data_IF_532060003954
#
_entry.id   IF_532060003954
#
_cell.length_a   1.000
_cell.length_b   1.000
_cell.length_c   1.000
_cell.angle_alpha   90.00
_cell.angle_beta   90.00
_cell.angle_gamma   90.00
#
_symmetry.space_group_name_H-M   'P 1'
#
loop_
_entity.id
_entity.type
_entity.pdbx_description
1 polymer ?
#
# COMPACT_ATOMS: atom_id res chain seq x y z
N UNK A 1 16.96 -30.36 -45.31
CA UNK A 1 15.53 -29.62 -44.64
C UNK A 1 15.83 -29.45 -43.46
N UNK A 2 16.49 -27.85 -42.66
CA UNK A 2 16.92 -27.47 -40.89
C UNK A 2 15.81 -26.95 -40.45
N UNK A 3 15.21 -28.07 -39.94
CA UNK A 3 14.12 -28.28 -39.09
C UNK A 3 14.58 -26.99 -37.82
N UNK A 4 14.14 -26.11 -37.75
CA UNK A 4 15.15 -25.07 -36.16
C UNK A 4 14.65 -25.82 -35.19
N UNK A 5 15.48 -26.18 -34.31
CA UNK A 5 15.48 -26.90 -32.56
C UNK A 5 15.23 -25.49 -32.23
N UNK A 6 13.74 -25.39 -31.91
CA UNK A 6 13.48 -24.43 -31.28
C UNK A 6 13.33 -24.72 -29.63
N UNK A 7 14.51 -24.41 -28.60
CA UNK A 7 14.18 -25.26 -27.34
C UNK A 7 13.68 -24.07 -26.41
N UNK A 8 12.22 -24.07 -25.31
CA UNK A 8 11.80 -22.98 -24.39
C UNK A 8 12.75 -22.26 -23.92
N UNK A 9 14.39 -23.22 -23.18
CA UNK A 9 15.51 -22.96 -22.74
C UNK A 9 16.49 -21.62 -23.48
N UNK A 10 15.84 -21.22 -24.72
CA UNK A 10 16.72 -20.36 -26.10
C UNK A 10 15.46 -19.05 -25.78
N UNK A 11 14.39 -19.28 -25.17
CA UNK A 11 13.50 -17.82 -24.44
C UNK A 11 13.83 -17.16 -23.47
N UNK A 12 14.95 -16.41 -23.38
CA UNK A 12 14.92 -15.84 -21.99
C UNK A 12 13.65 -14.83 -22.20
N UNK A 13 12.94 -14.90 -20.87
CA UNK A 13 11.56 -14.20 -20.54
C UNK A 13 12.55 -13.06 -19.43
N UNK A 14 12.49 -11.81 -19.50
CA UNK A 14 12.90 -11.00 -18.20
C UNK A 14 11.80 -11.67 -17.15
N UNK A 15 12.49 -11.48 -16.14
CA UNK A 15 11.60 -12.22 -14.65
C UNK A 15 10.60 -10.84 -14.29
N UNK A 16 10.40 -9.54 -14.51
CA UNK A 16 9.66 -8.34 -14.71
C UNK A 16 8.55 -8.64 -15.47
N UNK A 17 9.02 -8.93 -16.73
CA UNK A 17 8.00 -9.32 -17.77
C UNK A 17 6.33 -9.60 -17.27
N UNK A 18 6.55 -10.67 -16.71
CA UNK A 18 4.87 -11.18 -15.99
C UNK A 18 4.09 -10.67 -14.79
N UNK A 19 4.37 -10.01 -13.95
CA UNK A 19 4.39 -8.60 -13.59
C UNK A 19 4.14 -7.82 -14.13
N UNK A 20 4.27 -6.91 -15.16
CA UNK A 20 4.12 -5.67 -15.97
C UNK A 20 2.56 -5.97 -16.75
N UNK A 21 2.66 -7.67 -17.42
CA UNK A 21 1.89 -7.76 -18.78
C UNK A 21 0.47 -8.06 -17.22
N UNK A 22 0.45 -8.70 -16.23
CA UNK A 22 0.07 -8.16 -15.42
C UNK A 22 -1.16 -7.22 -14.96
N UNK A 23 0.14 -6.28 -14.14
CA UNK A 23 -0.74 -5.03 -13.97
C UNK A 23 -1.43 -4.49 -15.18
N UNK A 24 -0.59 -4.68 -16.50
CA UNK A 24 -1.03 -3.67 -17.46
C UNK A 24 -2.52 -4.00 -17.56
N UNK A 25 -2.96 -5.53 -17.71
CA UNK A 25 -3.95 -6.47 -18.58
C UNK A 25 -5.33 -5.84 -17.12
N UNK A 26 -4.46 -6.03 -15.68
CA UNK A 26 -5.87 -5.31 -14.93
C UNK A 26 -5.96 -4.03 -15.45
N UNK A 27 -5.61 -2.74 -15.41
CA UNK A 27 -5.75 -1.51 -15.93
C UNK A 27 -6.40 -1.39 -16.82
N UNK A 28 -6.12 -2.45 -17.86
CA UNK A 28 -7.42 -2.64 -18.95
C UNK A 28 -8.71 -2.87 -18.46
N UNK A 29 -8.74 -3.87 -17.86
CA UNK A 29 -10.08 -4.51 -17.60
C UNK A 29 -11.07 -3.32 -16.89
N UNK A 30 -10.17 -2.87 -15.60
CA UNK A 30 -11.03 -1.87 -14.61
C UNK A 30 -11.23 -0.54 -15.96
N UNK A 31 -10.81 0.04 -16.66
CA UNK A 31 -10.57 0.82 -17.66
C UNK A 31 -11.43 0.85 -18.22
N UNK A 32 -11.62 -0.49 -18.91
CA UNK A 32 -12.57 -0.49 -20.08
C UNK A 32 -12.46 0.54 -21.56
N UNK A 33 -10.99 0.35 -21.51
CA UNK A 33 -10.93 1.86 -22.54
C UNK A 33 -11.53 1.60 -24.02
N UNK A 34 -12.17 3.01 -24.02
CA UNK A 34 -12.72 2.75 -25.82
C UNK A 34 -11.81 2.91 -26.74
N UNK A 35 -10.54 3.09 -26.62
CA UNK A 35 -9.10 3.04 -27.61
C UNK A 35 -8.27 2.17 -26.53
N UNK A 36 -7.72 1.12 -27.15
CA UNK A 36 -7.06 0.23 -26.33
C UNK A 36 -5.50 0.06 -26.79
N UNK A 37 -4.96 1.14 -28.11
CA UNK A 37 -3.65 1.49 -28.22
C UNK A 37 -3.09 2.78 -27.62
N UNK A 38 -4.09 4.07 -27.70
CA UNK A 38 -4.12 5.00 -27.14
C UNK A 38 -3.71 4.80 -25.41
N UNK A 39 -4.66 4.05 -24.66
CA UNK A 39 -4.43 3.60 -23.25
C UNK A 39 -3.32 2.79 -23.12
N UNK A 40 -2.84 2.50 -23.95
CA UNK A 40 -1.68 0.82 -23.90
C UNK A 40 -0.65 2.34 -24.00
N UNK A 41 -0.21 3.51 -24.55
CA UNK A 41 0.48 4.24 -24.78
C UNK A 41 0.65 5.02 -23.82
N UNK A 42 -0.22 5.78 -23.24
CA UNK A 42 -0.46 6.71 -21.82
C UNK A 42 -0.29 5.84 -20.83
N UNK A 43 -1.18 4.66 -20.43
CA UNK A 43 -0.15 3.60 -19.42
C UNK A 43 1.30 3.95 -19.33
N UNK A 44 1.83 3.38 -20.64
CA UNK A 44 3.30 3.24 -20.40
C UNK A 44 4.18 4.56 -20.29
N UNK A 45 3.86 5.42 -20.90
CA UNK A 45 3.97 6.73 -20.70
C UNK A 45 4.65 7.15 -19.10
N UNK A 46 3.22 7.02 -18.73
CA UNK A 46 2.65 7.39 -17.44
C UNK A 46 3.81 6.56 -16.59
N UNK A 47 4.23 5.13 -16.49
CA UNK A 47 5.19 4.24 -16.46
C UNK A 47 6.33 4.56 -15.77
N UNK A 48 6.85 5.14 -17.40
CA UNK A 48 8.18 5.17 -17.11
C UNK A 48 8.30 7.36 -17.05
N UNK A 49 7.54 7.81 -16.29
CA UNK A 49 7.17 9.06 -16.01
C UNK A 49 7.33 8.90 -13.85
N UNK A 50 7.01 7.77 -13.83
CA UNK A 50 6.49 7.45 -12.66
C UNK A 50 6.82 6.38 -12.48
N UNK A 51 8.32 6.09 -12.22
CA UNK A 51 8.46 4.61 -11.96
C UNK A 51 8.17 3.90 -10.80
N UNK A 52 8.37 2.58 -10.84
CA UNK A 52 7.49 1.68 -9.56
C UNK A 52 8.30 2.59 -8.29
N UNK A 53 7.64 2.85 -7.09
CA UNK A 53 8.13 3.69 -6.51
C UNK A 53 8.51 2.76 -5.07
N UNK A 54 8.66 1.34 -5.50
CA UNK A 54 9.12 0.23 -4.56
C UNK A 54 10.62 0.04 -5.28
N UNK A 55 11.97 -0.05 -4.57
CA UNK A 55 12.89 -0.41 -4.72
C UNK A 55 12.53 -2.05 -5.06
N UNK A 56 11.52 -2.82 -4.92
CA UNK A 56 11.63 -4.60 -5.47
C UNK A 56 10.84 -4.42 -6.32
N UNK A 57 10.54 -3.66 -7.42
CA UNK A 57 10.30 -3.86 -8.73
C UNK A 57 8.57 -3.96 -9.09
N UNK A 58 8.41 -4.29 -8.05
CA UNK A 58 6.56 -4.32 -8.22
C UNK A 58 5.73 -2.97 -8.20
N UNK A 59 4.53 -2.48 -8.91
CA UNK A 59 3.79 -1.73 -8.48
C UNK A 59 2.98 -1.68 -7.56
N UNK A 60 2.37 -0.98 -6.60
CA UNK A 60 1.15 -1.15 -5.97
C UNK A 60 0.77 0.13 -5.98
N UNK A 61 -0.87 0.31 -6.29
CA UNK A 61 -1.55 1.41 -6.22
C UNK A 61 -2.14 1.97 -5.00
N UNK A 62 -2.38 3.26 -4.57
CA UNK A 62 -3.31 3.43 -3.24
C UNK A 62 -4.93 2.63 -3.52
N UNK A 63 -5.87 2.33 -4.38
CA UNK A 63 -6.91 1.62 -4.65
C UNK A 63 -6.15 0.11 -4.45
N UNK A 64 -5.33 -0.45 -4.57
CA UNK A 64 -4.96 -1.94 -3.95
C UNK A 64 -4.65 -2.28 -3.00
N UNK A 65 -3.96 -1.28 -2.04
CA UNK A 65 -3.96 -1.10 -0.65
C UNK A 65 -5.55 -0.57 0.16
N UNK A 66 -6.61 -0.02 -0.94
CA UNK A 66 -7.84 -0.22 0.03
C UNK A 66 -8.61 -1.13 -0.33
N UNK A 67 -8.51 -1.50 -1.74
CA UNK A 67 -9.17 -3.06 -1.75
C UNK A 67 -8.36 -4.27 -0.85
N UNK A 68 -7.52 -4.28 -0.41
CA UNK A 68 -6.59 -5.08 0.62
C UNK A 68 -7.36 -4.63 2.21
N UNK A 69 -7.27 -3.86 2.34
CA UNK A 69 -7.63 -2.99 4.11
C UNK A 69 -9.62 -3.89 3.46
N UNK A 70 -9.95 -3.62 2.71
CA UNK A 70 -11.86 -4.15 2.36
C UNK A 70 -11.46 -5.55 2.71
N UNK A 71 -10.73 -6.26 2.18
CA UNK A 71 -11.16 -7.67 2.00
C UNK A 71 -10.22 -7.91 3.72
N UNK A 72 -9.51 -7.44 4.02
CA UNK A 72 -9.39 -7.67 5.43
C UNK A 72 -9.90 -7.58 6.61
N UNK A 73 -10.80 -6.38 6.72
CA UNK A 73 -12.13 -5.56 7.57
C UNK A 73 -12.90 -6.34 7.12
N UNK A 74 -13.29 -7.13 5.94
CA UNK A 74 -14.55 -7.97 5.94
C UNK A 74 -14.28 -9.52 6.96
N UNK A 75 -12.64 -9.54 6.86
CA UNK A 75 -12.58 -10.83 7.57
C UNK A 75 -12.42 -10.63 9.43
N UNK A 76 -12.54 -9.11 9.73
CA UNK A 76 -12.48 -8.98 11.11
C UNK A 76 -13.96 -8.67 11.02
N UNK A 77 -14.95 -8.79 10.66
CA UNK A 77 -16.65 -9.21 10.72
C UNK A 77 -16.99 -10.24 11.41
N UNK A 78 -15.49 -11.00 10.74
CA UNK A 78 -16.05 -12.91 11.45
C UNK A 78 -15.36 -13.52 12.57
N UNK A 79 -14.00 -12.86 12.68
CA UNK A 79 -12.75 -13.18 13.71
C UNK A 79 -12.22 -11.78 14.47
N UNK A 80 -12.50 -11.96 15.56
CA UNK A 80 -11.48 -10.66 16.60
C UNK A 80 -10.84 -10.23 16.53
N UNK A 81 -9.72 -10.98 16.35
CA UNK A 81 -8.12 -10.97 15.33
C UNK A 81 -7.75 -11.28 13.95
N UNK A 82 -6.59 -10.41 13.27
CA UNK A 82 -5.92 -10.68 11.73
C UNK A 82 -4.63 -11.35 12.48
N UNK A 83 -4.83 -12.67 11.46
CA UNK A 83 -3.82 -13.32 11.29
C UNK A 83 -2.59 -13.65 10.03
N UNK A 84 -1.41 -13.28 10.57
CA UNK A 84 -0.64 -13.66 9.34
C UNK A 84 -1.14 -14.28 7.83
N UNK A 85 -1.79 -15.20 8.07
CA UNK A 85 -2.22 -16.41 7.08
C UNK A 85 -3.67 -15.33 6.29
N UNK A 86 -4.48 -14.62 7.03
CA UNK A 86 -5.36 -13.60 6.57
C UNK A 86 -4.58 -12.66 5.54
N UNK A 87 -3.49 -12.11 6.20
CA UNK A 87 -2.58 -11.48 5.15
C UNK A 87 -2.51 -12.06 3.62
N UNK A 88 -1.97 -13.08 3.57
CA UNK A 88 -1.63 -14.09 2.27
C UNK A 88 -2.54 -13.89 1.51
N UNK A 89 -3.57 -14.61 2.54
CA UNK A 89 -4.76 -14.97 1.72
C UNK A 89 -5.21 -13.73 0.61
N UNK A 90 -5.48 -12.50 1.31
CA UNK A 90 -5.91 -11.57 0.81
C UNK A 90 -4.82 -10.55 -0.06
N UNK A 91 -3.98 -11.17 -0.14
CA UNK A 91 -2.71 -10.70 -0.89
C UNK A 91 -2.78 -11.23 -1.74
N UNK A 92 -2.94 -12.83 -1.63
CA UNK A 92 -2.96 -13.94 -2.93
C UNK A 92 -4.43 -13.42 -3.79
N UNK A 93 -5.39 -13.23 -3.22
CA UNK A 93 -6.67 -13.57 -3.65
C UNK A 93 -7.00 -11.82 -5.09
N UNK A 94 -6.51 -10.90 -4.47
CA UNK A 94 -5.85 -9.63 -4.58
C UNK A 94 -5.11 -9.73 -5.90
N UNK A 95 -4.44 -10.79 -6.13
CA UNK A 95 -3.04 -10.54 -7.14
C UNK A 95 -1.52 -10.01 -7.08
N UNK A 96 -1.62 -9.71 -5.36
CA UNK A 96 -0.47 -8.80 -5.45
C UNK A 96 0.83 -9.75 -5.13
N UNK A 97 1.83 -9.20 -5.59
CA UNK A 97 3.26 -9.78 -5.83
C UNK A 97 3.70 -10.49 -4.58
N UNK A 98 3.91 -11.77 -4.09
CA UNK A 98 4.50 -11.95 -2.85
C UNK A 98 5.52 -11.16 -2.26
N UNK A 99 6.60 -10.39 -2.95
CA UNK A 99 7.26 -10.22 -2.39
C UNK A 99 7.06 -8.73 -1.73
N UNK A 100 5.95 -8.33 -2.20
CA UNK A 100 4.76 -7.18 -1.55
C UNK A 100 4.95 -7.54 -0.04
N UNK A 101 3.94 -8.21 0.62
CA UNK A 101 3.64 -9.13 1.84
C UNK A 101 4.92 -9.20 2.10
N UNK A 102 5.79 -10.10 1.65
CA UNK A 102 7.13 -10.26 3.02
C UNK A 102 7.75 -9.15 3.21
N UNK A 103 8.50 -7.98 2.09
CA UNK A 103 8.83 -6.68 2.36
C UNK A 103 7.97 -5.98 3.86
N UNK A 104 6.59 -5.91 3.56
CA UNK A 104 6.00 -5.46 4.86
C UNK A 104 5.99 -6.26 5.87
N UNK A 105 6.13 -7.68 5.88
CA UNK A 105 6.00 -8.72 6.99
C UNK A 105 7.95 -8.47 7.45
N UNK A 106 8.67 -8.41 6.96
CA UNK A 106 9.74 -8.02 7.18
C UNK A 106 10.58 -6.86 7.78
N UNK A 107 9.76 -5.70 7.65
CA UNK A 107 9.45 -4.20 8.01
C UNK A 107 8.94 -4.19 9.35
N UNK A 108 7.94 -4.57 9.07
CA UNK A 108 7.27 -4.34 10.78
C UNK A 108 7.36 -5.57 11.54
N UNK A 109 7.21 -6.92 11.00
CA UNK A 109 6.31 -7.83 11.70
C UNK A 109 6.93 -9.40 11.49
N UNK A 110 8.24 -9.22 11.93
CA UNK A 110 9.36 -10.44 11.83
C UNK A 110 8.68 -11.54 12.52
N UNK A 111 8.30 -11.49 14.13
CA UNK A 111 8.14 -13.00 14.82
C UNK A 111 6.68 -13.13 14.94
N UNK A 112 5.70 -11.90 14.63
CA UNK A 112 4.46 -11.80 15.21
C UNK A 112 3.29 -12.55 14.26
N UNK A 113 2.44 -13.60 15.02
CA UNK A 113 1.49 -14.02 14.21
C UNK A 113 0.16 -13.45 14.31
N UNK A 114 -0.05 -12.59 15.27
CA UNK A 114 -1.43 -11.70 15.12
C UNK A 114 -0.99 -10.62 14.37
N UNK A 115 -1.70 -9.56 13.51
CA UNK A 115 -1.19 -8.15 13.05
C UNK A 115 -2.07 -7.43 13.05
N UNK A 116 -1.73 -6.35 13.68
CA UNK A 116 -2.73 -5.17 13.82
C UNK A 116 -2.57 -4.57 11.93
N UNK A 117 -4.14 -4.08 11.90
CA UNK A 117 -4.64 -3.38 10.33
C UNK A 117 -3.61 -2.58 9.70
N UNK A 118 -4.39 -1.49 11.21
CA UNK A 118 -3.37 -0.29 10.67
C UNK A 118 -1.69 0.21 10.88
N UNK A 119 -1.12 -0.68 11.66
CA UNK A 119 0.57 -0.99 11.42
C UNK A 119 0.73 -1.31 9.95
N UNK A 120 0.47 -2.15 9.52
CA UNK A 120 -0.10 -3.40 8.36
C UNK A 120 -0.16 -2.05 7.15
N UNK A 121 -1.20 -1.44 7.37
CA UNK A 121 -1.49 -0.40 6.51
C UNK A 121 -0.75 0.26 6.25
N UNK A 122 0.04 1.53 7.31
CA UNK A 122 0.88 2.36 7.76
C UNK A 122 1.63 2.07 6.89
N UNK A 123 2.73 0.58 6.82
CA UNK A 123 3.92 0.00 6.44
C UNK A 123 3.69 0.51 4.80
N UNK A 124 2.35 -0.51 4.78
CA UNK A 124 2.31 -0.66 3.62
C UNK A 124 2.17 1.10 2.47
N UNK A 125 1.49 1.54 3.20
CA UNK A 125 1.57 3.37 2.55
C UNK A 125 2.84 3.60 2.25
N UNK A 126 3.48 3.37 3.06
CA UNK A 126 4.92 3.76 2.47
C UNK A 126 5.66 3.54 0.90
N UNK A 127 5.17 2.15 0.51
CA UNK A 127 4.91 1.91 -0.96
C UNK A 127 4.97 2.61 -1.59
N UNK A 128 3.72 3.49 -1.49
CA UNK A 128 3.01 4.92 -2.39
C UNK A 128 3.28 5.65 -2.64
N UNK A 129 3.84 6.38 -1.10
CA UNK A 129 3.93 7.43 -0.82
C UNK A 129 5.56 7.74 -0.46
N UNK A 130 5.93 9.45 -1.26
CA UNK A 130 7.72 9.30 -1.39
C UNK A 130 8.14 10.38 -0.20
N UNK A 131 6.70 11.08 0.59
CA UNK A 131 7.36 11.59 2.14
C UNK A 131 6.64 10.99 3.11
N UNK A 132 6.70 10.83 4.57
CA UNK A 132 6.46 10.32 5.81
C UNK A 132 5.02 11.01 5.70
N UNK A 133 4.92 12.48 5.46
CA UNK A 133 3.60 12.96 5.48
C UNK A 133 2.96 12.48 4.75
N UNK A 134 2.85 12.19 3.12
CA UNK A 134 2.21 11.83 2.40
C UNK A 134 1.65 10.27 2.83
N UNK A 135 2.69 9.86 3.26
CA UNK A 135 2.34 8.76 3.94
C UNK A 135 1.12 8.45 4.91
N UNK A 136 0.93 9.08 5.91
CA UNK A 136 0.16 9.40 6.59
C UNK A 136 -1.25 9.85 5.91
N UNK A 137 -1.52 10.55 5.25
CA UNK A 137 -2.63 11.15 3.93
C UNK A 137 -2.97 10.13 3.23
N UNK A 138 -1.81 9.17 2.82
CA UNK A 138 -2.84 8.06 2.26
C UNK A 138 -3.30 6.73 3.11
N UNK A 139 -2.65 6.78 4.35
CA UNK A 139 -3.17 5.72 5.47
C UNK A 139 -4.74 6.24 5.95
N UNK A 140 -4.99 7.47 6.07
CA UNK A 140 -6.00 7.86 5.66
C UNK A 140 -7.28 7.59 4.67
N UNK A 141 -6.52 7.52 3.44
CA UNK A 141 -7.01 7.91 2.17
C UNK A 141 -7.40 6.28 2.38
N UNK A 142 -6.36 5.15 2.52
CA UNK A 142 -6.82 3.83 2.36
C UNK A 142 -7.87 3.12 3.62
N UNK A 143 -8.31 3.91 3.97
CA UNK A 143 -9.27 3.78 5.56
C UNK A 143 -10.72 4.50 5.05
N UNK A 144 -10.79 5.71 4.05
CA UNK A 144 -11.34 6.28 3.40
C UNK A 144 -13.28 5.19 3.55
N UNK A 145 -14.11 5.73 4.03
CA UNK A 145 -15.29 4.79 3.28
C UNK A 145 -16.53 5.56 2.58
N UNK A 146 -17.38 4.80 2.17
CA UNK A 146 -17.94 5.13 1.12
C UNK A 146 -18.87 6.75 1.60
N UNK A 147 -18.47 7.35 2.25
CA UNK A 147 -19.14 8.87 2.93
C UNK A 147 -17.95 9.69 2.49
N UNK A 148 -17.16 9.27 1.67
CA UNK A 148 -15.53 9.99 2.06
C UNK A 148 -14.67 10.72 2.82
N UNK A 149 -15.32 9.65 4.29
CA UNK A 149 -15.20 10.03 5.95
C UNK A 149 -13.76 8.98 5.98
N UNK A 150 -12.74 9.68 6.58
CA UNK A 150 -11.21 8.67 7.31
C UNK A 150 -11.33 8.95 8.81
N UNK A 151 -11.16 7.57 8.95
CA UNK A 151 -11.32 7.87 11.04
C UNK A 151 -10.17 6.82 11.08
N UNK A 152 -9.40 6.98 11.81
CA UNK A 152 -8.46 6.10 12.45
C UNK A 152 -8.32 5.79 13.70
N UNK A 153 -8.02 4.38 14.68
CA UNK A 153 -8.12 4.99 15.80
C UNK A 153 -6.49 5.74 16.32
N UNK A 154 -6.93 7.26 16.81
CA UNK A 154 -5.87 7.42 17.49
C UNK A 154 -4.58 7.04 18.05
N UNK A 155 -4.87 5.86 19.18
CA UNK A 155 -3.49 4.96 19.34
C UNK A 155 -2.87 4.09 18.38
N UNK A 156 -3.59 3.68 17.44
CA UNK A 156 -2.83 3.03 16.14
C UNK A 156 -2.43 4.18 15.55
N UNK A 157 -2.72 5.41 15.17
CA UNK A 157 -2.14 6.21 14.21
C UNK A 157 -0.96 6.72 15.49
N UNK A 158 -0.79 7.00 16.58
CA UNK A 158 0.39 7.54 17.33
C UNK A 158 1.66 6.03 17.06
N UNK A 159 0.73 4.96 17.20
CA UNK A 159 1.39 3.54 17.29
C UNK A 159 2.34 3.34 15.98
N UNK A 160 1.53 3.55 14.89
CA UNK A 160 2.74 3.81 13.87
C UNK A 160 3.67 5.07 13.14
N UNK A 161 2.95 6.02 13.94
CA UNK A 161 3.90 7.22 13.95
C UNK A 161 5.43 6.81 15.18
N UNK A 162 5.15 6.24 15.60
CA UNK A 162 6.38 5.72 16.90
C UNK A 162 7.17 4.57 16.10
N UNK A 163 6.80 3.68 15.35
CA UNK A 163 6.94 3.01 14.59
C UNK A 163 8.26 3.35 13.59
N UNK A 164 7.32 4.25 12.94
CA UNK A 164 8.09 5.04 12.15
C UNK A 164 9.38 5.93 12.35
N UNK A 165 8.95 6.98 13.47
CA UNK A 165 10.17 7.90 13.72
C UNK A 165 11.30 6.59 14.27
N UNK A 166 11.29 5.83 14.81
CA UNK A 166 11.99 4.83 15.27
C UNK A 166 13.21 4.04 14.27
N UNK A 167 12.56 4.00 12.80
CA UNK A 167 13.02 3.44 11.77
C UNK A 167 13.54 4.25 11.18
N UNK A 168 13.22 5.76 10.63
CA UNK A 168 13.82 6.48 10.10
C UNK A 168 14.08 8.50 10.33
N UNK A 169 14.89 8.46 11.18
CA UNK A 169 15.48 10.07 11.36
C UNK A 169 14.89 11.31 10.69
N UNK A 170 14.29 10.87 9.98
CA UNK A 170 14.07 12.01 8.82
C UNK A 170 12.46 12.17 9.44
N UNK A 171 11.49 11.25 10.44
CA UNK A 171 10.26 11.95 11.01
C UNK A 171 10.85 12.44 12.13
N UNK A 172 9.70 13.64 12.15
CA UNK A 172 9.97 15.11 13.05
C UNK A 172 9.60 14.11 14.67
N UNK A 173 10.57 13.82 15.54
CA UNK A 173 10.33 13.30 16.78
C UNK A 173 8.94 14.30 17.13
N UNK A 174 9.23 15.75 17.33
CA UNK A 174 8.18 16.76 17.43
C UNK A 174 6.96 17.02 17.15
N UNK A 175 6.68 16.50 16.29
CA UNK A 175 5.22 16.42 15.80
C UNK A 175 4.59 15.36 16.24
N UNK A 176 5.30 14.07 16.51
CA UNK A 176 4.73 13.19 17.68
C UNK A 176 4.23 13.30 18.89
N UNK A 177 4.92 13.97 19.61
CA UNK A 177 4.63 15.09 20.98
C UNK A 177 3.11 15.49 20.84
N UNK A 178 3.46 16.26 19.50
CA UNK A 178 2.45 17.33 19.83
C UNK A 178 1.00 16.57 19.23
N UNK A 179 0.96 15.37 18.30
CA UNK A 179 -0.05 14.67 17.96
C UNK A 179 -0.63 13.81 19.90
N UNK A 180 0.43 13.49 20.14
CA UNK A 180 -0.12 13.18 22.06
C UNK A 180 -0.86 14.38 22.35
N UNK A 181 0.07 15.57 22.39
CA UNK A 181 -1.01 16.71 23.28
C UNK A 181 -2.15 16.88 22.84
N UNK A 182 -2.53 16.34 21.30
CA UNK A 182 -3.37 17.57 20.83
C UNK A 182 -4.73 16.22 20.28
N UNK A 183 -4.61 15.14 20.17
CA UNK A 183 -5.31 14.18 19.91
C UNK A 183 -5.82 13.33 20.82
N UNK A 184 -6.85 13.40 21.64
CA UNK A 184 -7.40 13.33 22.66
C UNK A 184 -8.44 12.37 22.76
N UNK A 185 -9.00 12.34 21.64
CA UNK A 185 -9.86 11.47 20.88
C UNK A 185 -10.05 10.31 20.56
N UNK A 186 -10.22 9.42 20.66
CA UNK A 186 -10.21 8.06 20.47
C UNK A 186 -9.77 8.06 19.03
N UNK A 187 -10.77 8.69 17.97
CA UNK A 187 -10.50 8.25 16.57
C UNK A 187 -10.39 9.80 16.20
N UNK A 188 -8.95 9.74 15.19
CA UNK A 188 -8.92 10.91 14.28
C UNK A 188 -9.44 10.76 13.02
N UNK A 189 -9.84 12.15 12.70
CA UNK A 189 -10.05 12.25 10.88
C UNK A 189 -8.95 13.00 10.10
N UNK A 190 -8.74 13.29 9.14
CA UNK A 190 -8.05 13.77 8.45
C UNK A 190 -7.53 15.07 8.48
N UNK A 191 -8.65 15.80 8.73
CA UNK A 191 -9.19 17.10 8.73
C UNK A 191 -8.48 17.75 10.32
N UNK A 192 -9.03 16.87 11.70
CA UNK A 192 -8.41 17.09 12.78
C UNK A 192 -6.98 16.86 12.60
N UNK A 193 -6.35 16.10 12.10
CA UNK A 193 -5.01 15.72 11.98
C UNK A 193 -4.14 17.07 11.34
N UNK A 194 -4.47 17.38 10.27
CA UNK A 194 -4.69 18.58 9.78
C UNK A 194 -4.20 19.68 10.63
N UNK A 195 -5.20 19.87 11.32
CA UNK A 195 -5.37 21.20 12.41
C UNK A 195 -4.32 21.22 13.30
N UNK A 196 -3.71 19.87 13.37
CA UNK A 196 -2.99 19.61 14.50
C UNK A 196 -1.31 20.04 14.08
N UNK A 197 -1.26 19.83 13.02
CA UNK A 197 -0.32 20.76 11.69
C UNK A 197 0.26 21.69 11.07
N UNK A 198 -1.17 22.26 11.46
CA UNK A 198 -1.16 23.74 10.53
C UNK A 198 -0.66 24.38 11.39
N UNK A 199 0.60 25.14 10.46
CA UNK A 199 1.50 26.63 11.46
C UNK A 199 0.01 27.32 11.71
N UNK A 200 0.23 27.95 12.74
CA UNK A 200 -0.60 29.05 13.41
C UNK A 200 0.31 30.00 12.34
N UNK A 201 -0.76 30.36 11.18
CA UNK A 201 -0.57 31.68 9.68
C UNK A 201 -0.84 32.42 10.93
#
# INVERSE_FOLDING_TARGET
MFTRMYCAEQIQVPPDLPPILKAYSKAVIRGKPTDLIQFSVDYFKKMLDEPPTSSAGYRITLQELQDLQEALSTVLKTQSELKRVDYQVACESLGFCPDVLANILRLGFPDQEVIDIYMFMGIAATLVSPTFEKTILNLFKIFEDEQCQSKIPTAALINFYEFMAAKDPSVPAENLQKLKDAATEEFIDVQAYQRIFASDE
#
